data_IF_643602488325
#
_entry.id   IF_643602488325
#
_cell.length_a   1.000
_cell.length_b   1.000
_cell.length_c   1.000
_cell.angle_alpha   90.00
_cell.angle_beta   90.00
_cell.angle_gamma   90.00
#
_symmetry.space_group_name_H-M   'P 1'
#
loop_
_entity.id
_entity.type
_entity.pdbx_description
1 polymer ?
#
# COMPACT_ATOMS: atom_id res chain seq x y z
N UNK A 1 33.23 93.73 30.72
CA UNK A 1 33.87 92.67 30.04
C UNK A 1 34.25 91.39 30.54
N UNK A 2 33.31 90.84 31.63
CA UNK A 2 33.25 89.33 32.48
C UNK A 2 32.52 88.63 32.01
N UNK A 3 30.83 89.34 31.61
CA UNK A 3 30.07 88.46 30.85
C UNK A 3 30.11 87.59 30.05
N UNK A 4 30.56 88.53 28.36
CA UNK A 4 30.65 87.66 27.52
C UNK A 4 31.17 86.17 27.53
N UNK A 5 32.79 86.25 28.16
CA UNK A 5 33.19 85.11 28.52
C UNK A 5 32.82 83.69 28.93
N UNK A 6 31.61 83.91 29.96
CA UNK A 6 30.59 82.86 30.31
C UNK A 6 30.05 82.09 29.61
N UNK A 7 29.47 83.57 28.24
CA UNK A 7 28.60 82.48 27.25
C UNK A 7 29.40 82.05 26.02
N UNK A 8 30.42 82.27 25.51
CA UNK A 8 31.27 81.34 24.95
C UNK A 8 31.90 80.02 25.20
N UNK A 9 32.42 80.61 26.66
CA UNK A 9 32.59 78.75 27.07
C UNK A 9 31.46 77.77 27.18
N UNK A 10 30.31 78.50 27.87
CA UNK A 10 29.17 77.45 27.87
C UNK A 10 28.18 76.90 26.48
N UNK A 11 28.43 78.00 25.50
CA UNK A 11 27.65 77.27 24.42
C UNK A 11 29.10 76.41 23.78
N UNK A 12 30.34 76.61 23.56
CA UNK A 12 31.24 75.35 23.60
C UNK A 12 31.49 74.15 24.28
N UNK A 13 30.98 74.03 25.14
CA UNK A 13 31.20 73.30 26.35
C UNK A 13 29.51 72.00 26.00
N UNK A 14 28.46 73.19 25.88
CA UNK A 14 27.25 72.35 25.37
C UNK A 14 26.80 71.96 23.92
N UNK A 15 28.33 72.39 22.92
CA UNK A 15 28.17 71.65 21.57
C UNK A 15 28.95 70.71 21.55
N UNK A 16 30.28 70.39 22.32
CA UNK A 16 31.28 69.37 22.67
C UNK A 16 30.44 68.02 23.28
N UNK A 17 29.55 68.32 24.35
CA UNK A 17 28.96 67.12 24.95
C UNK A 17 27.33 67.06 24.15
N UNK A 18 26.97 67.69 23.63
CA UNK A 18 25.65 67.30 22.22
C UNK A 18 26.67 66.72 21.11
N UNK A 19 27.59 66.53 20.93
CA UNK A 19 28.33 65.60 19.74
C UNK A 19 29.07 64.68 20.14
N UNK A 20 29.39 64.27 21.54
CA UNK A 20 30.08 63.31 21.95
C UNK A 20 28.68 62.58 22.63
N UNK A 21 27.44 63.08 22.46
CA UNK A 21 26.54 62.11 23.24
C UNK A 21 25.88 61.37 21.73
N UNK A 22 25.78 62.12 20.45
CA UNK A 22 25.21 61.56 19.40
C UNK A 22 26.44 60.83 19.21
N UNK A 23 27.50 60.69 19.26
CA UNK A 23 28.61 59.71 18.45
C UNK A 23 28.42 58.38 19.12
N UNK A 24 27.83 58.58 21.01
CA UNK A 24 27.85 57.38 21.69
C UNK A 24 27.00 56.89 21.23
N UNK A 25 25.49 57.18 21.03
CA UNK A 25 24.21 56.97 20.60
C UNK A 25 24.44 56.07 19.48
N UNK A 26 25.06 56.48 18.44
CA UNK A 26 25.21 55.77 17.26
C UNK A 26 26.15 54.81 16.83
N UNK A 27 27.00 54.53 18.32
CA UNK A 27 28.37 53.27 18.32
C UNK A 27 27.64 52.00 19.25
N UNK A 28 26.37 52.85 19.90
CA UNK A 28 25.69 51.39 20.59
C UNK A 28 24.62 50.85 20.06
N UNK A 29 23.84 51.90 19.14
CA UNK A 29 23.08 51.04 18.38
C UNK A 29 23.53 50.21 17.06
N UNK A 30 24.64 50.67 16.89
CA UNK A 30 25.34 50.03 15.78
C UNK A 30 25.60 48.02 16.17
N UNK A 31 26.30 48.41 17.40
CA UNK A 31 26.53 47.13 17.86
C UNK A 31 26.01 46.51 19.01
N UNK A 32 24.89 46.95 19.08
CA UNK A 32 23.13 46.52 19.73
C UNK A 32 22.60 45.77 18.58
N UNK A 33 22.66 46.33 16.98
CA UNK A 33 22.13 45.23 16.22
C UNK A 33 22.92 44.42 15.28
N UNK A 34 24.26 44.41 15.23
CA UNK A 34 24.84 43.35 15.16
C UNK A 34 25.06 41.78 16.08
N UNK A 35 24.95 42.55 17.20
CA UNK A 35 24.61 41.68 18.59
C UNK A 35 23.72 40.79 18.44
N UNK A 36 22.71 41.74 17.87
CA UNK A 36 21.22 40.95 17.76
C UNK A 36 20.82 40.31 16.69
N UNK A 37 21.57 40.16 15.44
CA UNK A 37 21.67 39.03 14.55
C UNK A 37 22.84 38.17 14.50
N UNK A 38 23.88 38.17 15.09
CA UNK A 38 24.66 37.16 15.43
C UNK A 38 23.76 36.71 16.64
N UNK A 39 23.48 36.72 17.61
CA UNK A 39 22.18 36.23 18.58
C UNK A 39 21.00 35.46 18.20
N UNK A 40 20.33 35.97 16.78
CA UNK A 40 19.59 35.26 16.03
C UNK A 40 20.14 34.34 15.45
N UNK A 41 21.18 34.66 14.83
CA UNK A 41 22.08 33.35 14.03
C UNK A 41 22.58 32.20 14.48
N UNK A 42 22.82 32.57 15.64
CA UNK A 42 23.51 31.35 16.45
C UNK A 42 22.22 30.59 17.36
N UNK A 43 21.22 31.26 17.75
CA UNK A 43 19.94 30.60 17.80
C UNK A 43 19.50 29.71 16.69
N UNK A 44 19.50 30.18 15.52
CA UNK A 44 18.84 29.60 14.22
C UNK A 44 20.04 27.99 14.07
N UNK A 45 21.39 28.34 14.36
CA UNK A 45 22.44 27.35 14.03
C UNK A 45 21.89 26.48 15.25
N UNK A 46 21.59 26.99 16.65
CA UNK A 46 21.34 25.65 17.73
C UNK A 46 20.12 25.06 17.15
N UNK A 47 18.91 25.54 16.89
CA UNK A 47 17.94 25.18 16.79
C UNK A 47 17.81 24.11 14.95
N UNK A 48 19.01 24.43 14.15
CA UNK A 48 18.99 23.60 13.14
C UNK A 48 19.86 22.34 13.62
N UNK A 49 20.84 22.69 14.33
CA UNK A 49 21.30 21.19 15.48
C UNK A 49 20.95 20.68 15.79
N UNK A 50 19.95 21.01 16.94
CA UNK A 50 18.88 20.00 17.77
C UNK A 50 18.09 19.31 16.69
N UNK A 51 17.28 20.18 16.03
CA UNK A 51 16.71 19.13 14.60
C UNK A 51 17.07 18.20 14.06
N UNK A 52 18.74 18.72 14.08
CA UNK A 52 19.33 17.15 12.95
C UNK A 52 19.69 15.89 14.16
N UNK A 53 20.03 16.45 15.49
CA UNK A 53 20.41 15.57 16.31
C UNK A 53 19.01 14.32 16.42
N UNK A 54 17.87 15.34 16.66
CA UNK A 54 16.57 14.85 16.94
C UNK A 54 16.25 13.77 15.74
N UNK A 55 16.55 14.26 14.78
CA UNK A 55 16.07 13.41 12.99
C UNK A 55 17.75 12.27 13.50
N UNK A 56 18.99 12.25 13.40
CA UNK A 56 19.32 11.21 13.57
C UNK A 56 19.12 9.84 14.79
N UNK A 57 18.58 10.75 15.70
CA UNK A 57 17.92 9.91 16.89
C UNK A 57 16.90 8.93 16.27
N UNK A 58 15.92 9.46 15.62
CA UNK A 58 14.83 9.46 14.66
C UNK A 58 15.04 8.00 13.99
N UNK A 59 16.29 8.64 13.04
CA UNK A 59 16.71 7.68 11.92
C UNK A 59 17.28 6.42 12.47
N UNK A 60 18.52 6.13 13.76
CA UNK A 60 18.42 5.10 14.68
C UNK A 60 17.54 4.61 15.21
N UNK A 61 16.49 4.16 15.84
CA UNK A 61 15.46 4.29 15.88
C UNK A 61 15.10 2.90 15.39
N UNK A 62 14.96 4.01 13.57
CA UNK A 62 14.23 2.91 12.38
C UNK A 62 15.24 2.13 11.98
N UNK A 63 16.54 2.24 12.32
CA UNK A 63 17.74 0.78 11.75
C UNK A 63 17.68 -0.17 13.10
N UNK A 64 17.03 0.16 14.32
CA UNK A 64 17.05 -0.65 15.22
C UNK A 64 15.52 -1.59 15.21
N UNK A 65 14.97 -1.05 14.55
CA UNK A 65 13.36 -1.55 14.41
C UNK A 65 13.12 -2.85 13.72
N UNK A 66 11.91 -2.52 13.05
CA UNK A 66 11.33 -4.02 12.86
C UNK A 66 11.62 -3.37 11.20
N UNK A 67 11.78 -2.24 10.61
CA UNK A 67 12.10 -1.87 9.14
C UNK A 67 13.50 -2.48 9.04
N UNK A 68 14.35 -2.69 10.13
CA UNK A 68 16.06 -2.94 9.90
C UNK A 68 15.98 -4.14 8.72
N UNK A 69 15.15 -4.89 9.21
CA UNK A 69 15.41 -6.57 8.20
C UNK A 69 14.89 -5.96 6.72
N UNK A 70 13.67 -5.01 6.89
CA UNK A 70 13.70 -4.78 5.67
C UNK A 70 14.95 -4.19 4.60
N UNK A 71 15.31 -3.07 5.39
CA UNK A 71 16.21 -2.04 4.94
C UNK A 71 17.95 -3.24 4.51
N UNK A 72 17.83 -4.04 5.28
CA UNK A 72 19.29 -5.12 5.38
C UNK A 72 19.22 -5.72 3.72
N UNK A 73 17.59 -6.11 3.60
CA UNK A 73 16.93 -6.62 2.45
C UNK A 73 17.40 -6.04 1.20
N UNK A 74 16.97 -4.81 1.32
CA UNK A 74 17.02 -4.06 -0.17
C UNK A 74 18.51 -3.78 -0.16
N UNK A 75 19.38 -3.27 0.36
CA UNK A 75 21.12 -3.55 0.54
C UNK A 75 21.29 -4.61 0.21
N UNK A 76 20.93 -6.00 0.25
CA UNK A 76 21.67 -7.06 -0.38
C UNK A 76 20.80 -7.01 -1.93
N UNK A 77 19.67 -6.65 -1.84
CA UNK A 77 19.04 -6.56 -3.19
C UNK A 77 19.85 -5.36 -4.45
N UNK A 78 20.76 -4.73 -3.49
CA UNK A 78 21.30 -3.56 -4.62
C UNK A 78 22.51 -4.03 -4.98
N UNK A 79 23.34 -5.00 -4.31
CA UNK A 79 24.21 -5.58 -4.11
C UNK A 79 24.35 -6.90 -4.68
N UNK A 80 23.22 -7.29 -4.78
CA UNK A 80 22.84 -8.76 -5.93
C UNK A 80 22.97 -7.73 -7.43
N UNK A 81 22.65 -6.99 -7.71
CA UNK A 81 22.58 -6.28 -8.72
C UNK A 81 23.89 -5.59 -9.19
N UNK A 82 24.26 -4.83 -8.23
CA UNK A 82 25.87 -4.82 -8.57
C UNK A 82 26.93 -6.05 -8.72
N UNK A 83 26.68 -7.04 -8.11
CA UNK A 83 27.51 -8.51 -8.42
C UNK A 83 27.27 -8.86 -10.02
N UNK A 84 25.87 -8.72 -10.56
CA UNK A 84 25.61 -9.09 -11.21
C UNK A 84 25.49 -8.38 -12.51
N UNK A 85 26.18 -7.16 -12.76
CA UNK A 85 26.42 -5.96 -13.74
C UNK A 85 25.12 -4.99 -14.03
N UNK A 86 23.63 -5.25 -13.23
CA UNK A 86 22.72 -5.21 -13.61
C UNK A 86 22.33 -3.88 -12.72
N UNK A 87 23.66 -3.35 -11.39
CA UNK A 87 22.74 -1.94 -11.14
C UNK A 87 23.15 -0.54 -11.94
N UNK A 88 22.49 0.02 -12.45
CA UNK A 88 22.37 1.19 -13.42
C UNK A 88 23.63 2.13 -12.92
N UNK A 89 24.63 2.65 -14.09
CA UNK A 89 25.32 3.82 -14.05
C UNK A 89 26.69 3.27 -12.93
N UNK A 90 26.59 2.20 -12.81
CA UNK A 90 27.65 1.46 -11.58
C UNK A 90 28.52 0.21 -12.19
N UNK A 91 29.68 0.07 -12.75
CA UNK A 91 30.28 -1.04 -13.47
C UNK A 91 30.79 -1.78 -12.31
N UNK A 92 30.27 -3.41 -12.44
CA UNK A 92 30.43 -4.44 -11.34
C UNK A 92 31.64 -4.39 -10.39
N UNK A 93 33.15 -3.79 -11.04
CA UNK A 93 34.11 -3.97 -10.27
C UNK A 93 34.10 -2.22 -9.69
N UNK A 94 33.52 -1.29 -9.88
CA UNK A 94 33.63 -0.19 -9.06
C UNK A 94 32.84 -0.45 -7.86
N UNK A 95 33.28 0.54 -7.06
CA UNK A 95 33.38 -0.19 -5.16
C UNK A 95 33.44 1.78 -5.01
N UNK A 96 32.22 1.30 -3.89
CA UNK A 96 31.94 2.65 -3.00
C UNK A 96 31.27 2.55 -1.59
N UNK A 97 31.20 3.41 -1.20
CA UNK A 97 30.42 3.31 0.32
C UNK A 97 28.43 3.66 0.16
N UNK A 98 28.38 3.42 0.59
CA UNK A 98 26.36 3.19 0.54
C UNK A 98 25.71 3.91 1.89
N UNK A 99 25.32 5.25 1.36
CA UNK A 99 24.69 5.77 2.39
C UNK A 99 23.22 6.14 2.40
N UNK A 100 22.43 5.94 3.62
CA UNK A 100 20.55 6.31 3.75
C UNK A 100 20.81 7.92 4.08
N UNK A 101 20.41 8.52 3.11
CA UNK A 101 20.11 10.19 2.88
C UNK A 101 18.75 10.40 4.28
N UNK A 102 17.34 9.32 4.08
CA UNK A 102 16.39 9.54 4.39
C UNK A 102 15.79 8.30 5.33
N UNK A 103 14.93 8.50 5.87
CA UNK A 103 14.55 6.88 6.51
C UNK A 103 13.70 6.32 5.37
N UNK A 104 13.29 5.26 5.35
CA UNK A 104 12.66 4.86 4.12
C UNK A 104 10.93 5.36 4.35
N UNK A 105 10.22 5.21 3.25
CA UNK A 105 8.71 6.05 3.69
C UNK A 105 8.05 4.42 4.09
N UNK A 106 7.02 3.98 4.28
CA UNK A 106 6.00 3.36 4.13
C UNK A 106 4.85 3.96 3.98
N UNK A 107 4.31 3.11 2.98
CA UNK A 107 2.72 3.98 2.54
C UNK A 107 1.78 2.91 2.35
N UNK A 108 1.03 2.41 3.19
CA UNK A 108 0.34 1.25 2.78
C UNK A 108 -1.03 1.36 1.72
N UNK A 109 -0.98 2.95 1.50
CA UNK A 109 -1.97 3.52 0.75
C UNK A 109 -1.02 4.45 -1.09
N UNK A 110 0.26 3.92 -0.70
CA UNK A 110 0.97 5.16 -1.97
C UNK A 110 1.20 4.05 -2.63
N UNK A 111 1.39 4.57 -3.94
CA UNK A 111 2.28 4.19 -5.18
C UNK A 111 2.74 2.92 -5.00
N UNK A 112 3.67 2.31 -3.94
CA UNK A 112 3.85 1.43 -3.52
C UNK A 112 4.16 1.54 -1.69
N UNK A 113 4.06 0.01 -1.12
CA UNK A 113 3.94 -0.15 0.43
C UNK A 113 4.96 0.55 0.91
N UNK A 114 6.42 0.33 0.44
CA UNK A 114 7.30 0.77 0.89
C UNK A 114 8.09 1.21 0.07
N UNK A 115 9.18 2.35 0.36
CA UNK A 115 10.33 2.78 -0.38
C UNK A 115 11.37 3.48 0.22
N UNK A 116 12.99 3.70 -0.24
CA UNK A 116 14.12 3.96 0.38
C UNK A 116 14.59 4.46 -0.52
N UNK A 117 15.43 5.73 -0.35
CA UNK A 117 16.26 6.03 -1.15
C UNK A 117 18.36 6.04 -0.83
N UNK A 118 18.46 5.06 -1.30
CA UNK A 118 20.39 4.60 -1.42
C UNK A 118 20.95 5.88 -2.43
N UNK A 119 22.28 6.39 -1.77
CA UNK A 119 22.81 7.11 -2.15
C UNK A 119 24.56 6.42 -2.22
N UNK A 120 24.93 6.22 -3.50
CA UNK A 120 26.34 5.60 -3.31
C UNK A 120 27.24 6.73 -3.76
N UNK A 121 28.79 6.46 -2.85
CA UNK A 121 30.00 7.32 -2.97
C UNK A 121 30.70 6.68 -4.20
N UNK A 122 31.45 6.65 -4.97
CA UNK A 122 32.43 5.75 -5.71
C UNK A 122 33.55 6.55 -4.77
N UNK A 123 34.55 5.39 -4.71
CA UNK A 123 36.03 5.73 -4.51
C UNK A 123 36.93 6.38 -5.51
N UNK A 124 36.64 7.02 -6.55
CA UNK A 124 37.53 7.70 -7.64
C UNK A 124 37.49 9.18 -7.76
N UNK A 125 38.68 9.35 -7.95
CA UNK A 125 39.07 10.75 -7.84
C UNK A 125 38.69 11.81 -8.94
N UNK A 126 37.69 12.31 -9.44
CA UNK A 126 36.49 12.98 -8.09
C UNK A 126 35.24 12.05 -7.80
N UNK A 127 35.36 11.60 -6.47
CA UNK A 127 33.86 10.65 -6.29
C UNK A 127 32.78 11.49 -7.27
N UNK A 128 32.15 10.05 -7.37
CA UNK A 128 30.78 10.16 -8.30
C UNK A 128 29.47 9.66 -7.49
N UNK A 129 28.80 10.78 -7.25
CA UNK A 129 26.98 10.33 -6.94
C UNK A 129 26.11 9.47 -7.08
N UNK A 130 25.77 8.38 -6.84
CA UNK A 130 24.92 7.71 -7.94
C UNK A 130 23.39 7.40 -6.64
N UNK A 131 22.24 7.55 -7.09
CA UNK A 131 21.33 7.62 -6.24
C UNK A 131 20.25 6.58 -6.50
N UNK A 132 19.43 5.76 -6.15
CA UNK A 132 18.61 4.76 -6.44
C UNK A 132 18.30 4.99 -5.21
N UNK A 133 16.42 4.63 -6.25
CA UNK A 133 14.80 4.74 -5.03
C UNK A 133 14.53 2.98 -5.25
N UNK A 134 14.74 2.05 -4.88
CA UNK A 134 14.12 0.75 -4.00
C UNK A 134 12.75 0.73 -3.57
N UNK A 135 11.72 0.01 -3.98
CA UNK A 135 10.18 0.24 -3.90
C UNK A 135 9.50 -1.41 -3.24
N UNK A 136 8.82 -1.73 -2.74
CA UNK A 136 8.13 -2.73 -2.50
C UNK A 136 6.65 -2.26 -3.22
N UNK A 137 6.13 -3.26 -4.07
CA UNK A 137 4.78 -2.83 -4.06
C UNK A 137 3.80 -3.33 -3.08
N UNK A 138 3.76 -4.14 -2.11
CA UNK A 138 3.34 -4.76 -1.42
C UNK A 138 4.01 -5.17 0.07
N UNK A 139 3.81 -5.33 1.22
CA UNK A 139 4.39 -5.38 2.12
C UNK A 139 5.53 -6.66 2.17
N UNK A 140 4.91 -8.01 1.36
CA UNK A 140 5.74 -9.03 0.98
C UNK A 140 6.34 -9.04 -0.20
N UNK A 141 6.19 -8.28 -1.09
CA UNK A 141 6.49 -8.33 -2.55
C UNK A 141 8.06 -8.01 -2.44
N UNK A 142 9.27 -8.54 -3.65
CA UNK A 142 10.00 -8.41 -3.62
C UNK A 142 10.64 -6.73 -3.80
N UNK A 143 11.71 -6.51 -3.72
CA UNK A 143 12.35 -5.27 -4.08
C UNK A 143 12.45 -5.21 -5.15
N UNK A 144 12.23 -3.85 -5.99
CA UNK A 144 12.28 -3.14 -7.38
C UNK A 144 12.76 -1.98 -7.11
N UNK A 145 14.24 -1.84 -7.89
CA UNK A 145 14.73 -0.40 -8.78
C UNK A 145 13.64 0.31 -9.40
N UNK A 146 13.06 0.99 -8.39
CA UNK A 146 12.27 2.75 -9.18
C UNK A 146 12.90 3.66 -9.87
N UNK A 147 13.87 4.32 -9.37
CA UNK A 147 14.67 5.19 -9.95
C UNK A 147 15.84 4.62 -9.89
N UNK A 148 16.78 5.72 -10.50
CA UNK A 148 18.67 5.55 -11.10
C UNK A 148 19.23 6.91 -11.02
N UNK A 149 20.14 7.35 -10.62
CA UNK A 149 20.44 8.87 -11.41
C UNK A 149 21.87 9.00 -10.67
N UNK A 150 22.70 9.80 -11.84
CA UNK A 150 23.89 10.15 -10.91
C UNK A 150 23.72 12.23 -10.75
N UNK A 151 24.19 12.70 -9.79
CA UNK A 151 24.31 13.89 -9.67
C UNK A 151 25.83 14.13 -9.33
N UNK A 152 25.85 15.95 -9.75
CA UNK A 152 27.44 16.45 -9.21
C UNK A 152 27.02 16.84 -7.64
N UNK A 153 28.76 17.53 -7.41
CA UNK A 153 29.04 17.45 -6.04
C UNK A 153 27.66 18.15 -5.44
N UNK A 154 27.16 19.24 -6.10
CA UNK A 154 25.94 20.06 -5.66
C UNK A 154 24.36 19.57 -5.50
N UNK A 155 25.05 18.52 -5.96
CA UNK A 155 23.66 17.28 -5.77
C UNK A 155 22.50 17.41 -7.20
N UNK A 156 23.03 18.41 -8.43
CA UNK A 156 22.10 19.06 -9.66
C UNK A 156 22.41 17.40 -10.32
N UNK A 157 21.26 16.85 -10.87
CA UNK A 157 20.99 15.65 -12.00
C UNK A 157 21.70 15.62 -13.03
N UNK A 158 22.80 14.87 -13.31
CA UNK A 158 23.80 14.94 -14.43
C UNK A 158 23.41 14.39 -15.27
N UNK A 159 23.02 12.87 -14.46
CA UNK A 159 22.05 11.43 -15.59
C UNK A 159 21.33 10.68 -15.02
N UNK A 160 20.04 10.60 -15.87
CA UNK A 160 18.83 9.59 -15.41
C UNK A 160 19.45 8.09 -16.04
N UNK A 161 19.67 7.04 -15.30
CA UNK A 161 19.35 5.56 -16.09
C UNK A 161 18.43 5.24 -15.76
N UNK A 162 17.79 4.57 -17.34
CA UNK A 162 16.77 4.15 -17.77
C UNK A 162 16.54 2.66 -16.98
N UNK A 163 15.46 2.42 -16.80
CA UNK A 163 14.90 1.36 -15.79
C UNK A 163 13.91 0.56 -16.35
N UNK A 164 13.57 -0.17 -16.74
CA UNK A 164 12.44 -1.25 -16.80
C UNK A 164 11.32 -1.21 -15.65
N UNK A 165 10.64 0.27 -15.41
CA UNK A 165 9.49 0.07 -14.75
C UNK A 165 8.82 -0.76 -14.41
N UNK A 166 8.74 -1.53 -13.50
CA UNK A 166 7.87 -2.50 -13.02
C UNK A 166 6.37 -2.45 -12.98
N UNK A 167 5.27 -2.77 -12.91
CA UNK A 167 3.74 -2.38 -12.43
C UNK A 167 3.63 -1.48 -11.40
N UNK A 168 3.59 -0.44 -11.22
CA UNK A 168 2.90 -0.25 -9.76
C UNK A 168 1.96 -0.80 -9.23
N UNK A 169 1.19 -0.89 -8.06
CA UNK A 169 0.18 -1.84 -7.52
C UNK A 169 -0.64 -1.36 -8.77
N UNK A 170 -1.63 -2.24 -9.27
CA UNK A 170 -2.43 -2.53 -10.76
C UNK A 170 -3.60 -1.85 -10.01
N UNK A 171 -3.42 -0.93 -10.47
CA UNK A 171 -4.91 0.07 -10.01
C UNK A 171 -4.52 0.44 -8.49
N UNK A 172 -4.08 1.61 -8.35
CA UNK A 172 -4.38 2.76 -7.22
C UNK A 172 -6.37 2.85 -6.64
N UNK A 173 -6.79 1.48 -6.78
CA UNK A 173 -8.10 1.75 -7.00
C UNK A 173 -8.14 0.51 -5.92
N UNK A 174 -7.47 -0.12 -4.94
CA UNK A 174 -7.16 -0.94 -4.40
C UNK A 174 -6.42 -0.27 -3.41
N UNK A 175 -7.36 -0.15 -1.50
CA UNK A 175 -6.53 0.39 -0.80
C UNK A 175 -6.23 -0.81 0.05
N UNK A 176 -4.89 -1.33 0.55
CA UNK A 176 -4.53 -2.26 1.76
C UNK A 176 -4.83 -2.02 3.21
N UNK A 177 -5.84 -2.79 3.73
CA UNK A 177 -6.26 -2.76 5.28
C UNK A 177 -6.06 -3.39 6.12
N UNK A 178 -5.32 -4.41 5.92
CA UNK A 178 -4.99 -5.56 6.28
C UNK A 178 -3.77 -6.12 7.35
N UNK A 179 -3.47 -7.06 8.46
CA UNK A 179 -2.39 -6.94 8.81
C UNK A 179 -1.17 -6.16 8.63
N UNK A 180 -0.78 -5.56 9.51
CA UNK A 180 0.61 -4.80 9.82
C UNK A 180 1.55 -6.02 9.32
N UNK A 181 2.17 -6.82 9.84
CA UNK A 181 2.82 -8.02 9.46
C UNK A 181 1.79 -9.40 8.95
N UNK A 182 1.87 -8.95 7.51
CA UNK A 182 1.33 -10.43 7.36
C UNK A 182 1.50 -11.39 6.72
N UNK A 183 3.06 -11.60 6.36
CA UNK A 183 3.74 -12.88 6.14
C UNK A 183 4.66 -12.69 7.53
N UNK A 184 4.59 -12.64 8.97
CA UNK A 184 5.10 -13.20 9.99
C UNK A 184 6.88 -12.58 9.72
N UNK A 185 7.07 -11.79 8.87
CA UNK A 185 8.53 -10.99 8.47
C UNK A 185 8.93 -10.73 9.94
N UNK A 186 8.32 -9.78 10.78
CA UNK A 186 8.72 -8.96 11.93
C UNK A 186 8.08 -10.01 12.98
N UNK A 187 8.11 -11.66 12.62
CA UNK A 187 7.79 -12.40 14.03
C UNK A 187 6.70 -12.56 14.04
N UNK A 188 5.63 -12.37 15.68
CA UNK A 188 4.48 -11.99 16.16
C UNK A 188 4.68 -10.99 16.03
N UNK A 189 5.15 -9.67 16.11
CA UNK A 189 4.45 -8.31 16.09
C UNK A 189 3.30 -8.07 15.05
N UNK A 190 2.35 -7.31 15.96
CA UNK A 190 1.38 -7.10 15.46
C UNK A 190 -0.01 -8.72 15.47
N UNK A 191 0.71 -9.72 16.03
CA UNK A 191 -0.37 -10.90 16.14
C UNK A 191 -0.43 -11.42 17.78
N UNK A 192 -1.31 -12.08 18.31
CA UNK A 192 -1.43 -12.66 19.46
C UNK A 192 -1.61 -14.29 18.82
N UNK A 193 -0.92 -14.94 20.16
CA UNK A 193 -1.23 -16.42 20.27
C UNK A 193 -1.73 -16.76 21.16
N UNK A 194 -2.84 -17.96 21.17
CA UNK A 194 -3.27 -18.61 21.68
C UNK A 194 -2.96 -20.08 21.72
N UNK A 195 -2.48 -20.82 22.98
CA UNK A 195 -2.60 -22.10 22.99
C UNK A 195 -2.87 -23.13 24.10
N UNK A 196 -3.37 -24.44 23.73
CA UNK A 196 -3.82 -24.77 25.10
C UNK A 196 -3.64 -26.53 24.96
N UNK A 197 -3.05 -27.33 25.83
CA UNK A 197 -2.50 -28.52 25.50
C UNK A 197 -1.72 -29.32 24.50
N UNK A 198 -1.55 -29.70 23.56
CA UNK A 198 -0.80 -29.91 22.70
C UNK A 198 -0.94 -29.19 21.21
N UNK A 199 -1.85 -27.82 22.03
CA UNK A 199 -1.57 -27.35 20.67
C UNK A 199 -0.15 -26.38 20.44
N UNK A 200 -0.13 -25.80 18.98
CA UNK A 200 1.20 -24.88 18.94
C UNK A 200 1.05 -24.12 17.51
N UNK A 201 1.67 -22.87 17.78
CA UNK A 201 2.35 -22.04 17.54
C UNK A 201 3.24 -21.16 17.17
N UNK A 202 4.12 -21.42 16.03
CA UNK A 202 5.56 -20.99 15.60
C UNK A 202 5.62 -19.72 14.86
N UNK A 203 6.93 -19.20 14.58
CA UNK A 203 7.29 -18.89 13.46
C UNK A 203 8.36 -19.43 12.68
N UNK A 204 8.12 -19.65 11.11
CA UNK A 204 8.75 -20.88 10.37
C UNK A 204 9.12 -20.26 9.68
N UNK A 205 10.48 -20.51 8.95
CA UNK A 205 11.60 -19.90 8.35
C UNK A 205 12.03 -20.89 7.25
N UNK A 206 11.75 -21.97 7.40
CA UNK A 206 12.38 -23.57 6.35
C UNK A 206 11.50 -23.43 5.27
N UNK A 207 9.99 -23.05 5.11
CA UNK A 207 9.26 -22.75 3.74
C UNK A 207 8.11 -21.60 4.07
N UNK A 208 8.96 -20.55 3.76
CA UNK A 208 7.36 -19.29 3.81
C UNK A 208 7.20 -19.26 2.46
N UNK A 209 5.49 -19.04 2.09
CA UNK A 209 5.26 -18.96 1.26
C UNK A 209 5.87 -17.24 -0.27
N UNK A 210 6.35 -16.65 0.14
CA UNK A 210 7.57 -15.58 0.07
C UNK A 210 8.05 -15.06 1.14
N UNK A 211 9.23 -14.40 1.23
CA UNK A 211 9.86 -13.85 2.30
C UNK A 211 10.71 -15.14 3.10
N UNK A 212 10.53 -14.32 4.42
CA UNK A 212 11.72 -15.61 5.30
C UNK A 212 10.93 -16.16 6.01
N UNK A 213 9.70 -15.59 6.64
CA UNK A 213 8.81 -16.32 7.64
C UNK A 213 7.71 -16.04 7.13
N UNK A 214 6.71 -17.38 8.06
CA UNK A 214 5.59 -18.12 7.89
C UNK A 214 4.99 -18.30 9.20
N UNK A 215 3.54 -18.32 9.14
CA UNK A 215 2.95 -18.78 10.44
C UNK A 215 2.92 -20.32 10.04
N UNK A 216 3.20 -21.10 11.45
CA UNK A 216 2.71 -22.75 11.42
C UNK A 216 2.46 -22.48 13.00
N UNK A 217 0.90 -23.43 12.79
CA UNK A 217 -0.01 -23.46 13.40
C UNK A 217 -0.43 -24.95 13.46
N UNK A 218 -0.70 -25.70 14.43
CA UNK A 218 -1.42 -27.11 14.68
C UNK A 218 -1.24 -27.50 15.91
N UNK A 219 -1.87 -28.85 15.96
CA UNK A 219 -2.31 -29.75 17.11
C UNK A 219 -0.80 -31.04 16.87
N UNK A 220 -0.55 -31.27 17.99
CA UNK A 220 0.73 -32.24 18.54
C UNK A 220 -0.25 -33.75 18.80
N UNK A 221 0.30 -34.65 18.21
CA UNK A 221 -0.32 -35.95 18.12
C UNK A 221 -0.57 -36.12 20.45
N UNK A 222 -0.72 -35.37 20.94
CA UNK A 222 -1.21 -35.71 22.47
C UNK A 222 -2.17 -36.10 22.88
N UNK A 223 -2.63 -37.53 23.17
CA UNK A 223 -3.83 -38.06 23.19
C UNK A 223 -5.30 -37.49 24.23
N UNK A 224 -4.85 -36.23 24.45
CA UNK A 224 -6.30 -35.37 24.62
C UNK A 224 -6.96 -34.46 23.46
N UNK A 225 -7.19 -34.74 22.54
CA UNK A 225 -7.47 -33.93 21.61
C UNK A 225 -8.56 -33.52 21.88
N UNK A 226 -9.33 -33.48 22.19
CA UNK A 226 -10.39 -33.04 22.72
C UNK A 226 -10.09 -31.29 23.44
N UNK A 227 -9.37 -31.37 23.86
CA UNK A 227 -8.30 -30.09 24.78
C UNK A 227 -7.37 -29.49 23.85
N UNK A 228 -6.73 -29.86 23.16
CA UNK A 228 -5.79 -29.35 22.22
C UNK A 228 -6.25 -28.83 21.51
N UNK A 229 -5.89 -27.06 21.82
CA UNK A 229 -5.84 -26.02 20.94
C UNK A 229 -5.12 -25.07 20.51
N UNK A 230 -5.13 -24.68 19.17
CA UNK A 230 -3.97 -23.75 18.65
C UNK A 230 -4.82 -22.42 18.08
N UNK A 231 -4.31 -21.06 18.60
CA UNK A 231 -5.39 -19.82 17.28
C UNK A 231 -3.86 -18.69 17.21
N UNK A 232 -3.84 -18.41 16.54
CA UNK A 232 -3.26 -16.92 16.03
C UNK A 232 -4.28 -15.64 15.53
N UNK A 233 -4.50 -14.39 15.79
CA UNK A 233 -4.77 -13.31 15.73
C UNK A 233 -4.09 -12.33 15.78
N UNK A 234 -4.56 -11.68 14.08
CA UNK A 234 -4.05 -10.31 14.25
C UNK A 234 -4.21 -9.60 15.61
N UNK A 235 -3.82 -7.69 15.19
CA UNK A 235 -4.42 -6.56 16.09
C UNK A 235 -5.16 -6.40 15.22
N UNK A 236 -6.24 -5.40 15.44
CA UNK A 236 -7.51 -5.49 14.64
C UNK A 236 -6.84 -3.87 14.02
N UNK A 237 -7.53 -3.68 12.97
CA UNK A 237 -7.05 -2.92 11.58
C UNK A 237 -8.36 -2.18 11.06
N UNK A 238 -8.00 -0.85 11.16
CA UNK A 238 -9.06 -0.24 10.98
C UNK A 238 -9.84 -0.42 9.72
N UNK A 239 -10.92 -0.18 9.23
CA UNK A 239 -12.19 -0.40 8.27
C UNK A 239 -12.81 0.84 7.93
N UNK A 240 -12.61 2.50 8.69
CA UNK A 240 -12.94 3.36 8.67
C UNK A 240 -13.91 4.23 7.69
N UNK A 241 -12.55 4.18 6.50
CA UNK A 241 -12.83 4.86 5.25
C UNK A 241 -13.53 3.85 4.37
N UNK A 242 -13.83 2.14 4.90
CA UNK A 242 -14.29 1.22 3.72
C UNK A 242 -15.35 0.63 3.96
N UNK A 243 -16.14 1.48 2.78
CA UNK A 243 -17.59 0.61 2.55
C UNK A 243 -17.83 -0.50 2.02
N UNK A 244 -16.55 -0.97 1.96
CA UNK A 244 -16.74 -2.30 0.80
C UNK A 244 -16.71 -1.86 -0.42
N UNK A 245 -17.41 -3.09 -0.98
CA UNK A 245 -16.90 -4.67 -0.71
C UNK A 245 -15.06 -4.86 -0.64
N UNK A 246 -14.52 -5.76 0.61
CA UNK A 246 -13.32 -5.89 0.75
C UNK A 246 -13.24 -7.78 0.04
N UNK A 247 -12.17 -7.46 -0.53
CA UNK A 247 -11.43 -8.74 -0.74
C UNK A 247 -10.44 -9.23 0.28
N UNK A 248 -10.62 -10.52 0.77
CA UNK A 248 -9.67 -11.08 1.78
C UNK A 248 -8.88 -12.06 1.23
N UNK A 249 -7.52 -12.36 1.20
CA UNK A 249 -6.73 -13.22 0.93
C UNK A 249 -5.51 -13.85 1.74
N UNK A 250 -4.98 -15.15 1.71
CA UNK A 250 -4.17 -15.72 2.52
C UNK A 250 -3.04 -16.91 1.38
N UNK A 251 -2.15 -17.11 1.95
CA UNK A 251 -1.51 -18.22 1.07
C UNK A 251 -1.62 -18.90 2.27
N UNK A 252 -1.58 -20.52 2.19
CA UNK A 252 -1.62 -21.61 3.27
C UNK A 252 -1.06 -23.22 2.41
N UNK A 253 -0.44 -23.82 3.05
CA UNK A 253 -0.02 -25.21 3.34
C UNK A 253 -0.33 -26.33 3.81
N UNK A 254 -0.47 -27.59 3.43
CA UNK A 254 -1.01 -28.47 4.75
C UNK A 254 -0.14 -29.50 4.06
N UNK A 255 1.40 -29.31 4.78
CA UNK A 255 2.43 -30.79 4.37
C UNK A 255 2.41 -32.03 4.23
N UNK A 256 1.12 -32.07 5.67
CA UNK A 256 1.13 -33.45 6.28
C UNK A 256 0.01 -33.98 5.56
N UNK A 257 -0.63 -35.14 5.93
CA UNK A 257 -1.91 -35.74 6.01
C UNK A 257 -2.90 -35.13 6.54
N UNK A 258 -4.36 -34.74 5.90
CA UNK A 258 -5.58 -34.20 6.54
C UNK A 258 -6.44 -35.33 7.14
N UNK A 259 -6.98 -35.19 8.09
CA UNK A 259 -7.82 -36.24 8.38
C UNK A 259 -9.01 -36.01 7.85
N UNK A 260 -9.93 -36.93 7.39
CA UNK A 260 -11.38 -36.56 6.99
C UNK A 260 -12.21 -35.85 8.16
N UNK A 261 -12.83 -34.89 7.75
CA UNK A 261 -13.67 -34.23 8.92
C UNK A 261 -12.72 -32.83 9.34
N UNK A 262 -11.23 -32.81 9.25
CA UNK A 262 -10.19 -32.04 9.92
C UNK A 262 -10.31 -30.62 9.06
N UNK A 263 -10.53 -29.47 9.67
CA UNK A 263 -10.47 -28.11 9.31
C UNK A 263 -9.97 -27.10 9.91
N UNK A 264 -9.13 -26.50 9.45
CA UNK A 264 -8.57 -25.19 10.09
C UNK A 264 -9.49 -23.66 9.60
N UNK A 265 -10.04 -23.12 10.49
CA UNK A 265 -10.96 -21.82 10.36
C UNK A 265 -10.05 -20.70 10.40
N UNK A 266 -10.36 -20.19 9.01
CA UNK A 266 -9.35 -18.78 8.76
C UNK A 266 -10.70 -17.66 8.85
N UNK A 267 -10.76 -17.04 9.66
CA UNK A 267 -11.72 -16.19 9.86
C UNK A 267 -11.18 -14.46 9.63
N UNK A 268 -12.18 -14.00 8.72
CA UNK A 268 -11.94 -12.51 9.28
C UNK A 268 -13.28 -12.10 9.66
N UNK A 269 -12.89 -11.52 10.72
CA UNK A 269 -13.71 -10.52 11.98
C UNK A 269 -13.98 -9.08 11.74
N UNK A 270 -15.04 -8.83 11.73
CA UNK A 270 -15.93 -7.32 11.67
C UNK A 270 -16.19 -6.74 13.48
N UNK A 271 -15.65 -5.87 13.25
CA UNK A 271 -15.80 -4.94 15.16
C UNK A 271 -16.12 -3.89 15.09
N UNK A 272 -17.16 -3.62 15.69
CA UNK A 272 -17.83 -1.61 16.20
C UNK A 272 -16.55 -1.35 16.96
N UNK A 273 -17.19 0.08 17.33
CA UNK A 273 -16.31 1.17 17.34
C UNK A 273 -15.99 0.72 19.33
N UNK A 274 -16.06 0.15 20.04
CA UNK A 274 -15.96 -0.42 21.47
C UNK A 274 -15.91 -1.55 21.41
N UNK A 275 -14.94 -2.35 20.04
CA UNK A 275 -14.05 -3.52 20.02
C UNK A 275 -15.46 -5.08 19.92
N UNK A 276 -16.66 -4.40 19.57
CA UNK A 276 -18.03 -5.60 19.75
C UNK A 276 -17.44 -6.48 18.62
N UNK A 277 -18.01 -7.58 18.47
CA UNK A 277 -18.09 -8.37 18.06
C UNK A 277 -19.48 -7.85 16.71
N UNK A 278 -18.93 -7.77 15.63
CA UNK A 278 -20.27 -7.88 14.55
C UNK A 278 -20.74 -9.07 13.89
N UNK A 279 -19.72 -9.72 13.77
CA UNK A 279 -19.81 -10.96 12.80
C UNK A 279 -18.72 -11.47 11.97
N UNK A 280 -18.62 -12.47 11.68
CA UNK A 280 -17.34 -12.38 10.47
C UNK A 280 -17.85 -13.54 9.33
N UNK A 281 -16.70 -13.51 8.49
CA UNK A 281 -16.87 -14.57 7.38
C UNK A 281 -15.32 -15.81 7.65
N UNK A 282 -16.13 -17.01 7.44
CA UNK A 282 -14.83 -17.99 7.99
C UNK A 282 -15.07 -19.24 6.49
N UNK A 283 -13.65 -19.12 6.26
CA UNK A 283 -12.61 -20.05 5.54
C UNK A 283 -12.16 -20.93 6.04
N UNK A 284 -12.75 -22.55 5.71
CA UNK A 284 -12.36 -23.99 5.78
C UNK A 284 -11.10 -24.12 5.15
N UNK A 285 -9.64 -24.90 5.71
CA UNK A 285 -8.87 -25.19 5.03
C UNK A 285 -8.39 -26.48 5.59
N UNK A 286 -8.62 -27.54 4.32
CA UNK A 286 -8.53 -29.06 4.92
C UNK A 286 -9.15 -29.41 4.28
N UNK A 287 -9.71 -30.79 5.04
CA UNK A 287 -11.00 -31.70 4.41
C UNK A 287 -11.83 -31.22 3.58
N UNK A 288 -12.53 -29.95 3.82
CA UNK A 288 -13.16 -28.98 3.00
C UNK A 288 -12.66 -28.96 1.82
N UNK A 289 -11.48 -28.50 1.71
CA UNK A 289 -10.87 -28.21 0.38
C UNK A 289 -10.45 -29.37 -0.46
N UNK A 290 -10.08 -30.44 0.14
CA UNK A 290 -9.67 -31.51 -0.54
C UNK A 290 -8.15 -31.70 -0.44
N UNK A 291 -7.83 -30.71 0.63
CA UNK A 291 -6.11 -30.71 0.42
C UNK A 291 -5.20 -31.25 1.46
N UNK A 292 -4.23 -32.07 0.92
CA UNK A 292 -3.74 -32.62 2.09
C UNK A 292 -2.31 -32.76 1.29
N UNK A 293 -1.15 -33.03 2.42
CA UNK A 293 0.20 -33.07 1.76
C UNK A 293 0.76 -32.69 0.87
N UNK A 294 0.30 -31.22 0.56
CA UNK A 294 0.88 -30.13 -0.17
C UNK A 294 2.03 -29.73 -0.43
N UNK A 295 3.23 -29.73 -1.84
CA UNK A 295 4.11 -29.45 -1.80
C UNK A 295 4.68 -28.09 -1.85
N UNK A 296 3.40 -27.26 -2.65
CA UNK A 296 3.30 -26.01 -2.78
C UNK A 296 2.58 -25.14 -2.12
N UNK A 297 2.56 -23.32 -1.71
CA UNK A 297 1.29 -22.75 -1.03
C UNK A 297 0.61 -23.09 -2.03
N UNK A 298 -0.77 -22.88 -1.88
CA UNK A 298 -2.44 -22.66 -2.35
C UNK A 298 -2.12 -21.15 -1.78
N UNK A 299 -3.55 -20.32 -3.10
CA UNK A 299 -3.65 -19.05 -1.85
C UNK A 299 -5.66 -18.86 -1.94
N UNK A 300 -6.09 -18.75 -0.79
CA UNK A 300 -7.30 -18.69 -0.86
C UNK A 300 -8.35 -17.14 -0.48
N UNK A 301 -9.26 -17.23 -1.34
CA UNK A 301 -9.41 -15.52 -1.83
C UNK A 301 -11.29 -15.39 -1.49
N UNK A 302 -11.79 -14.82 -0.64
CA UNK A 302 -12.96 -14.07 -0.08
C UNK A 302 -12.97 -12.96 -0.85
N UNK A 303 -13.56 -12.74 -1.73
CA UNK A 303 -14.64 -11.48 -2.44
C UNK A 303 -15.68 -10.79 -2.22
N UNK A 304 -16.06 -9.76 -2.63
CA UNK A 304 -17.42 -9.23 -2.35
C UNK A 304 -18.07 -9.24 -0.64
N UNK A 305 -16.62 -9.31 0.22
CA UNK A 305 -17.29 -9.39 1.76
C UNK A 305 -17.68 -7.78 1.75
N UNK A 306 -19.42 -7.94 2.45
CA UNK A 306 -19.85 -6.89 2.96
C UNK A 306 -19.86 -6.87 4.39
N UNK A 307 -19.45 -6.01 5.19
CA UNK A 307 -19.19 -5.84 6.51
C UNK A 307 -20.93 -5.92 7.09
N UNK A 308 -20.70 -5.85 8.57
CA UNK A 308 -22.51 -5.79 9.07
C UNK A 308 -22.46 -4.56 9.28
N UNK A 309 -23.56 -3.84 9.37
CA UNK A 309 -23.88 -2.33 9.62
C UNK A 309 -23.03 -1.77 10.95
N UNK A 310 -22.28 -0.51 10.92
CA UNK A 310 -21.32 -0.15 12.18
C UNK A 310 -20.22 -0.94 12.41
N UNK A 311 -19.82 -1.75 11.59
CA UNK A 311 -18.10 -1.89 11.46
C UNK A 311 -17.38 -0.58 11.13
N UNK A 312 -16.22 -0.75 11.90
CA UNK A 312 -15.23 0.26 12.35
C UNK A 312 -14.12 -0.59 11.89
N UNK A 313 -13.63 -2.02 12.26
CA UNK A 313 -12.33 -2.51 12.49
C UNK A 313 -12.46 -3.93 12.35
N UNK A 314 -11.54 -4.49 11.87
CA UNK A 314 -11.17 -6.44 11.66
C UNK A 314 -10.20 -6.74 11.87
N UNK A 315 -10.50 -7.97 12.38
CA UNK A 315 -8.90 -8.56 12.10
C UNK A 315 -9.17 -10.21 11.87
N UNK A 316 -7.97 -10.51 11.71
CA UNK A 316 -7.75 -11.72 11.12
C UNK A 316 -7.72 -13.23 11.88
N UNK A 317 -8.13 -14.32 12.12
CA UNK A 317 -7.93 -15.14 13.63
C UNK A 317 -7.88 -16.32 12.60
N UNK A 318 -7.00 -17.21 12.70
CA UNK A 318 -6.81 -18.95 12.30
C UNK A 318 -6.92 -19.40 13.51
N UNK A 319 -7.86 -20.63 13.60
CA UNK A 319 -7.89 -21.69 14.68
C UNK A 319 -7.71 -22.87 14.48
N UNK A 320 -7.11 -23.62 15.22
CA UNK A 320 -6.95 -25.52 14.66
C UNK A 320 -7.42 -25.84 16.20
N UNK A 321 -8.75 -26.72 15.80
CA UNK A 321 -9.33 -27.24 17.14
C UNK A 321 -10.36 -26.12 17.80
N UNK A 322 -10.66 -25.08 17.79
CA UNK A 322 -11.52 -24.05 17.89
C UNK A 322 -13.16 -24.43 16.89
N UNK A 323 -13.75 -24.47 17.57
CA UNK A 323 -15.00 -24.93 16.71
C UNK A 323 -15.24 -26.08 15.86
N UNK A 324 -14.41 -26.06 14.59
CA UNK A 324 -14.12 -27.11 13.94
C UNK A 324 -12.98 -28.21 14.07
N UNK A 325 -12.83 -29.67 13.99
CA UNK A 325 -11.81 -30.33 14.27
C UNK A 325 -10.51 -29.92 13.65
N UNK A 326 -9.34 -29.91 14.30
CA UNK A 326 -7.92 -30.03 13.76
C UNK A 326 -7.20 -30.80 14.32
N UNK A 327 -7.65 -32.34 14.44
CA UNK A 327 -6.82 -33.66 15.27
C UNK A 327 -5.58 -33.76 15.04
N UNK A 328 -4.75 -33.36 14.06
CA UNK A 328 -3.38 -33.57 14.09
C UNK A 328 -2.80 -32.80 13.30
N UNK A 329 -1.45 -33.01 13.49
CA UNK A 329 -0.80 -31.94 12.24
C UNK A 329 -0.50 -30.47 12.13
N UNK A 330 0.46 -29.43 11.27
CA UNK A 330 0.37 -28.36 10.94
C UNK A 330 0.34 -27.93 9.58
N UNK A 331 -0.62 -26.57 9.94
CA UNK A 331 -0.48 -26.05 8.62
C UNK A 331 0.17 -24.87 8.72
N UNK A 332 0.77 -24.31 7.41
CA UNK A 332 1.11 -22.77 7.59
C UNK A 332 0.66 -21.83 6.80
N UNK A 333 0.60 -20.53 7.42
CA UNK A 333 -0.04 -19.72 6.71
C UNK A 333 1.08 -18.46 6.41
N UNK A 334 0.63 -17.58 5.34
CA UNK A 334 1.12 -16.42 5.10
C UNK A 334 0.81 -15.82 3.84
N UNK A 335 1.02 -14.06 4.17
CA UNK A 335 1.01 -13.31 2.69
C UNK A 335 -0.93 -12.93 3.02
N UNK A 336 -1.19 -12.59 4.53
CA UNK A 336 -2.21 -12.49 4.98
C UNK A 336 -3.00 -10.57 3.85
N UNK A 337 -3.38 -10.85 3.00
CA UNK A 337 -4.06 -9.54 2.46
C UNK A 337 -5.57 -9.23 2.72
N UNK A 338 -6.14 -7.79 2.98
CA UNK A 338 -7.29 -7.61 2.86
C UNK A 338 -7.25 -6.31 2.00
N UNK A 339 -8.16 -6.30 1.30
CA UNK A 339 -8.03 -5.04 0.15
C UNK A 339 -10.22 -4.19 0.06
N UNK A 340 -9.96 -3.12 -0.44
CA UNK A 340 -11.27 -2.86 -0.61
C UNK A 340 -11.10 -2.05 -2.01
N UNK A 341 -11.71 -2.23 -2.54
CA UNK A 341 -12.40 -1.17 -3.64
C UNK A 341 -13.13 0.43 -4.18
N UNK A 342 -12.29 1.38 -3.72
CA UNK A 342 -12.79 2.47 -3.51
C UNK A 342 -14.33 2.74 -4.04
N UNK A 343 -15.52 3.22 -4.06
CA UNK A 343 -16.27 3.28 -4.73
C UNK A 343 -16.40 4.63 -5.28
N UNK A 344 -15.51 5.14 -5.46
CA UNK A 344 -15.39 6.24 -6.91
C UNK A 344 -14.72 5.78 -8.15
N UNK A 345 -14.03 4.46 -8.29
CA UNK A 345 -13.94 3.26 -9.67
C UNK A 345 -15.08 2.66 -9.77
N UNK A 346 -15.98 2.33 -9.13
CA UNK A 346 -17.33 1.88 -9.46
C UNK A 346 -17.78 2.58 -10.68
N UNK A 347 -18.18 4.03 -10.20
CA UNK A 347 -19.05 4.89 -10.99
C UNK A 347 -18.53 4.72 -12.68
N UNK A 348 -17.27 4.74 -13.04
CA UNK A 348 -16.80 4.28 -14.50
C UNK A 348 -17.44 2.98 -14.98
N UNK A 349 -17.27 1.93 -14.48
CA UNK A 349 -18.04 0.84 -14.49
C UNK A 349 -19.02 0.81 -14.87
N UNK A 350 -20.45 1.51 -13.81
CA UNK A 350 -21.10 0.91 -14.07
C UNK A 350 -22.03 2.27 -15.12
N UNK A 351 -21.42 3.26 -15.47
CA UNK A 351 -21.65 4.62 -16.62
C UNK A 351 -20.86 3.55 -17.81
N UNK A 352 -19.78 2.75 -18.20
CA UNK A 352 -19.65 2.02 -18.97
C UNK A 352 -20.67 1.13 -19.76
N UNK A 353 -21.26 0.17 -18.90
CA UNK A 353 -22.29 -0.69 -18.71
C UNK A 353 -23.76 0.02 -19.66
N UNK A 354 -23.63 1.06 -18.81
CA UNK A 354 -25.13 1.63 -19.49
C UNK A 354 -24.70 2.32 -20.84
N UNK A 355 -23.10 2.53 -20.90
CA UNK A 355 -23.03 3.22 -22.73
C UNK A 355 -23.33 2.01 -23.61
N UNK A 356 -22.90 0.46 -22.86
CA UNK A 356 -23.14 -0.30 -23.61
C UNK A 356 -24.49 -0.99 -24.29
N UNK A 357 -24.93 -0.73 -23.14
CA UNK A 357 -26.59 -1.68 -23.08
C UNK A 357 -27.64 -0.65 -24.04
N UNK A 358 -27.38 1.05 -23.84
CA UNK A 358 -28.14 1.80 -24.99
C UNK A 358 -27.14 1.68 -26.19
N UNK A 359 -26.09 1.63 -26.81
CA UNK A 359 -25.50 1.44 -28.17
C UNK A 359 -26.22 0.22 -28.65
N UNK A 360 -26.38 -0.99 -27.80
CA UNK A 360 -26.71 -2.29 -28.34
C UNK A 360 -28.14 -1.84 -28.74
N UNK A 361 -29.05 -1.49 -27.64
CA UNK A 361 -30.59 -1.34 -27.75
C UNK A 361 -30.48 -0.22 -29.23
N UNK A 362 -30.03 1.14 -29.53
CA UNK A 362 -29.62 1.33 -30.82
C UNK A 362 -29.66 0.60 -31.88
N UNK A 363 -28.69 -0.18 -31.66
CA UNK A 363 -27.94 -0.73 -33.39
C UNK A 363 -28.85 -1.93 -33.43
N UNK A 364 -30.51 -2.19 -32.32
CA UNK A 364 -31.30 -3.46 -32.49
C UNK A 364 -31.92 -2.79 -33.33
N UNK A 365 -32.31 -1.05 -32.67
CA UNK A 365 -33.35 -0.59 -33.76
C UNK A 365 -33.26 -0.17 -34.90
N UNK A 366 -31.89 0.43 -34.62
CA UNK A 366 -31.68 0.84 -36.30
C UNK A 366 -31.54 -0.69 -37.44
N UNK A 367 -31.00 -1.50 -36.70
CA UNK A 367 -31.66 -3.00 -37.64
C UNK A 367 -32.90 -3.36 -38.01
N UNK A 368 -33.58 -2.95 -36.57
CA UNK A 368 -34.90 -3.35 -37.02
C UNK A 368 -36.14 -2.20 -38.16
N UNK A 369 -35.59 -1.03 -38.15
CA UNK A 369 -35.91 -0.12 -38.83
C UNK A 369 -35.48 -0.67 -40.59
N UNK A 370 -34.11 -0.74 -40.80
CA UNK A 370 -33.54 -1.31 -41.71
C UNK A 370 -34.42 -2.36 -42.39
N UNK A 371 -34.96 -3.13 -41.69
CA UNK A 371 -35.35 -4.36 -42.33
C UNK A 371 -37.26 -3.86 -42.84
N UNK A 372 -37.93 -3.78 -41.78
CA UNK A 372 -39.03 -3.21 -42.01
C UNK A 372 -38.74 -2.05 -43.80
N UNK A 373 -38.18 -1.38 -43.64
CA UNK A 373 -37.60 -0.81 -44.81
C UNK A 373 -37.75 -1.78 -46.13
N UNK A 374 -36.82 -3.03 -46.05
CA UNK A 374 -36.41 -3.63 -47.03
C UNK A 374 -37.90 -4.89 -47.48
N UNK A 375 -38.65 -4.86 -46.24
CA UNK A 375 -40.20 -5.51 -46.61
C UNK A 375 -41.10 -4.68 -47.21
N UNK A 376 -40.92 -3.39 -47.02
CA UNK A 376 -42.00 -2.19 -47.80
C UNK A 376 -41.63 -2.27 -49.24
N UNK A 377 -40.08 -2.20 -49.44
CA UNK A 377 -40.11 -2.04 -50.98
C UNK A 377 -40.10 -3.91 -51.89
N UNK A 378 -40.40 -4.64 -51.18
CA UNK A 378 -40.59 -5.86 -52.14
C UNK A 378 -41.76 -6.35 -52.20
N UNK A 379 -42.84 -5.59 -52.39
CA UNK A 379 -44.20 -5.93 -52.39
C UNK A 379 -44.91 -5.14 -53.40
N UNK A 380 -44.38 -5.14 -55.01
CA UNK A 380 -45.10 -4.14 -55.95
C UNK A 380 -46.55 -4.31 -55.68
N UNK A 381 -47.42 -3.39 -55.57
CA UNK A 381 -48.98 -3.33 -55.91
C UNK A 381 -49.11 -4.25 -56.63
N UNK A 382 -50.72 -5.26 -56.64
CA UNK A 382 -51.36 -5.90 -57.49
C UNK A 382 -52.26 -5.29 -58.37
N UNK A 383 -52.24 -5.31 -59.41
CA UNK A 383 -52.70 -4.39 -60.35
C UNK A 383 -53.34 -5.35 -61.09
N UNK A 384 -54.93 -5.05 -61.28
CA UNK A 384 -55.80 -5.16 -62.25
C UNK A 384 -56.51 -6.59 -62.43
N UNK A 385 -57.52 -6.98 -62.48
CA UNK A 385 -58.15 -8.68 -62.97
C UNK A 385 -59.30 -7.67 -63.93
N UNK A 386 -59.46 -8.29 -65.30
CA UNK A 386 -60.54 -7.50 -65.96
C UNK A 386 -61.58 -8.14 -65.94
N UNK A 387 -62.35 -7.61 -66.19
CA UNK A 387 -63.93 -7.88 -65.90
C UNK A 387 -64.58 -8.78 -67.13
N UNK A 388 -64.91 -10.04 -67.18
CA UNK A 388 -65.27 -11.02 -67.61
C UNK A 388 -67.28 -10.96 -67.30
N UNK A 389 -67.58 -10.18 -68.26
CA UNK A 389 -69.21 -10.81 -68.84
C UNK A 389 -70.06 -11.57 -68.28
N UNK A 390 -70.97 -11.44 -67.70
CA UNK A 390 -72.52 -12.29 -67.69
C UNK A 390 -72.49 -13.58 -68.26
N UNK A 391 -73.37 -14.59 -67.95
CA UNK A 391 -75.07 -14.74 -68.42
C UNK A 391 -75.78 -15.32 -67.32
N UNK A 392 -76.62 -14.54 -67.56
CA UNK A 392 -78.21 -14.42 -67.03
C UNK A 392 -78.84 -15.56 -67.15
N UNK A 393 -79.79 -16.50 -66.08
CA UNK A 393 -80.85 -16.63 -66.07
C UNK A 393 -80.95 -17.14 -64.41
N UNK A 394 -82.05 -17.14 -63.80
CA UNK A 394 -83.57 -16.52 -63.66
C UNK A 394 -84.20 -17.74 -62.96
N UNK A 395 -85.75 -17.48 -62.59
CA UNK A 395 -85.56 -17.66 -61.14
C UNK A 395 -86.77 -18.47 -60.83
N UNK A 396 -86.81 -19.31 -59.73
CA UNK A 396 -87.92 -20.25 -59.02
C UNK A 396 -87.76 -20.44 -57.91
N UNK A 397 -87.74 -20.49 -56.79
CA UNK A 397 -89.48 -20.03 -56.46
C UNK A 397 -89.75 -21.46 -55.92
N UNK A 398 -90.01 -21.93 -54.80
CA UNK A 398 -91.02 -21.86 -53.69
C UNK A 398 -90.74 -23.08 -52.31
N UNK A 399 -91.62 -22.13 -51.48
CA UNK A 399 -92.05 -22.46 -50.26
C UNK A 399 -90.96 -23.17 -49.17
#
# INVERSE_FOLDING_TARGET
>A
MVDDLNYVLRTYVSKLLLTGAVCFTVAVLVSGCRKSERESAERAAIARHQQEVQRQKEFRKVLQGPEAARINKSVEFLALLHHNGQLPGIAKHDHGMLRLEKPPLVSPNGPYYWSLQLHVITKDSPPRNYFYVLVQTYSNSDFQLQKAWRADASGKVVETYPIKLTPTMAKAHMAFLGPANPGAENGFAGWYTGVLGGGTVVIDNADPATGLNSFRIGITNAAAHETNHADIRSEMFPLERARGPFTFAFAYKLPGKVNPGDNIDVAFRFFGREGDFLGQTVLHVGSSTDDSEMLKYKTMTATNLFPPKGVVQADVWIVANIGDPWTSGYAHFDNFSVTVVPARSRAGIFAGMGIFAALTAWLIGTHRVRHRRKRRNRYPSPFNYPQVLLPTKSPTGCH
#
